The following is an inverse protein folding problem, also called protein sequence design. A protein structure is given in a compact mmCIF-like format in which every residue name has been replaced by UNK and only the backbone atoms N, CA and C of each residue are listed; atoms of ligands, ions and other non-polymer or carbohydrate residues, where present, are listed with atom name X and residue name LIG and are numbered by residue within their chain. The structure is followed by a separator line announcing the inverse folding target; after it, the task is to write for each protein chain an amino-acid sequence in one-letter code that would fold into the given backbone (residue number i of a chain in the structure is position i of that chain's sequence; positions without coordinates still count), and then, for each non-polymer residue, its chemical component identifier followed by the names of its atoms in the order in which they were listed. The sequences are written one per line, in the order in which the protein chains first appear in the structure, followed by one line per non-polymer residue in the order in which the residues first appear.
data_IF_237000013716
#
_entry.id   IF_237000013716
#
_cell.length_a   1.000
_cell.length_b   1.000
_cell.length_c   1.000
_cell.angle_alpha   90.00
_cell.angle_beta   90.00
_cell.angle_gamma   90.00
#
_symmetry.space_group_name_H-M   'P 1'
#
loop_
_entity.id
_entity.type
_entity.pdbx_description
1 polymer ?
#
# COMPACT_ATOMS: atom_id res chain seq x y z
N UNK A 1 9.00 13.35 10.99
CA UNK A 1 8.66 14.19 10.00
C UNK A 1 8.09 13.31 8.76
N UNK A 2 7.11 13.41 8.16
CA UNK A 2 6.74 11.90 7.12
C UNK A 2 7.33 12.77 6.01
N UNK A 3 7.40 11.36 4.93
CA UNK A 3 8.47 11.56 3.20
C UNK A 3 7.08 11.48 2.33
N UNK A 4 7.17 12.19 1.36
CA UNK A 4 6.09 12.32 0.35
C UNK A 4 6.54 11.64 -0.52
N UNK A 5 6.07 10.46 -1.80
CA UNK A 5 7.21 10.09 -2.37
C UNK A 5 7.45 8.59 -2.53
N UNK A 6 7.47 7.62 -3.03
CA UNK A 6 8.06 6.17 -2.87
C UNK A 6 9.13 6.58 -3.51
N UNK A 7 9.98 7.89 -3.45
CA UNK A 7 11.67 7.77 -3.92
C UNK A 7 12.08 7.80 -2.36
N UNK A 8 11.41 7.97 -1.71
CA UNK A 8 11.77 7.70 -0.29
C UNK A 8 12.36 5.79 0.20
N UNK A 9 11.67 5.18 -0.47
CA UNK A 9 11.60 4.10 -0.04
C UNK A 9 12.83 2.97 -0.33
N UNK A 10 13.69 2.07 0.06
CA UNK A 10 14.60 1.57 -0.74
C UNK A 10 14.06 0.50 -1.46
N UNK A 11 15.03 -0.19 -2.55
CA UNK A 11 14.33 -1.55 -3.44
C UNK A 11 14.73 -2.43 -2.46
N UNK A 12 14.51 -4.05 -2.35
CA UNK A 12 13.08 -4.30 -3.35
C UNK A 12 11.93 -3.67 -3.56
N UNK A 13 11.90 -2.67 -1.97
CA UNK A 13 10.52 -2.14 -2.14
C UNK A 13 10.09 -1.22 -2.77
N UNK A 14 10.30 -0.34 -2.76
CA UNK A 14 10.00 0.79 -4.05
C UNK A 14 9.44 -0.22 -4.94
N UNK A 15 10.12 -0.85 -5.56
CA UNK A 15 9.64 -1.22 -7.44
C UNK A 15 8.38 -2.03 -6.92
N UNK A 16 8.23 -2.80 -5.43
CA UNK A 16 6.53 -3.53 -5.10
C UNK A 16 5.83 -2.39 -5.35
N UNK A 17 6.00 -1.45 -4.31
CA UNK A 17 5.43 -0.31 -4.02
C UNK A 17 4.84 -0.12 -5.18
N UNK A 18 5.22 0.48 -6.18
CA UNK A 18 4.94 1.06 -7.27
C UNK A 18 4.24 0.46 -8.14
N UNK A 19 4.33 -1.01 -8.37
CA UNK A 19 3.54 -2.30 -8.81
C UNK A 19 2.04 -2.45 -8.21
N UNK A 20 2.15 -2.16 -6.73
CA UNK A 20 0.98 -2.29 -5.60
C UNK A 20 -0.35 -1.27 -5.97
N UNK A 21 0.81 -0.08 -5.81
CA UNK A 21 0.11 1.22 -5.98
C UNK A 21 -0.80 1.23 -7.05
N UNK A 22 0.14 0.98 -8.56
CA UNK A 22 -0.82 0.70 -9.86
C UNK A 22 -2.08 0.09 -9.86
N UNK A 23 -1.83 -0.64 -9.23
CA UNK A 23 -2.94 -1.96 -8.82
C UNK A 23 -4.06 -1.60 -7.96
N UNK A 24 -4.13 -1.02 -6.91
CA UNK A 24 -4.50 -0.31 -6.04
C UNK A 24 -5.58 0.46 -6.65
N UNK A 25 -4.51 1.77 -7.62
CA UNK A 25 -5.38 2.71 -8.10
C UNK A 25 -6.32 2.01 -8.93
N UNK A 26 -6.51 1.21 -10.11
CA UNK A 26 -7.16 0.30 -10.66
C UNK A 26 -8.09 -0.51 -9.92
N UNK A 27 -8.00 -0.91 -8.98
CA UNK A 27 -9.07 -1.37 -8.10
C UNK A 27 -9.94 -0.85 -7.42
N UNK A 28 -9.28 0.82 -6.75
CA UNK A 28 -10.11 1.82 -5.91
C UNK A 28 -10.54 2.78 -6.97
N UNK A 29 -9.75 3.42 -7.90
CA UNK A 29 -10.04 4.57 -9.40
C UNK A 29 -10.51 5.88 -8.24
N UNK A 30 -11.02 6.35 -8.74
CA UNK A 30 -11.59 7.51 -7.78
C UNK A 30 -11.36 7.69 -6.48
N UNK A 31 -11.44 6.51 -5.67
CA UNK A 31 -12.01 6.13 -4.34
C UNK A 31 -11.09 5.92 -2.94
N UNK A 32 -9.69 5.54 -4.07
CA UNK A 32 -8.45 6.03 -3.24
C UNK A 32 -8.22 7.10 -3.25
N UNK A 33 -7.59 7.88 -2.32
CA UNK A 33 -7.71 8.97 -1.49
C UNK A 33 -6.36 9.27 -1.07
N UNK A 34 -5.72 8.06 -0.17
CA UNK A 34 -4.24 8.00 0.16
C UNK A 34 -3.75 6.79 0.53
N UNK A 35 -2.14 6.11 0.28
CA UNK A 35 -1.73 5.03 0.82
C UNK A 35 -0.30 6.08 1.58
N UNK A 36 -0.37 4.88 2.71
CA UNK A 36 0.81 5.30 3.49
C UNK A 36 1.56 4.01 3.63
N UNK A 37 3.27 4.96 3.39
CA UNK A 37 3.78 3.25 4.20
C UNK A 37 4.18 3.25 5.52
N UNK A 38 4.01 2.34 6.50
CA UNK A 38 4.62 2.47 8.13
C UNK A 38 5.57 1.59 8.40
N UNK A 39 5.64 1.51 9.43
CA UNK A 39 6.66 0.15 10.14
C UNK A 39 8.00 0.54 9.68
N UNK A 40 8.79 -0.31 9.30
CA UNK A 40 10.26 -0.81 9.27
C UNK A 40 10.84 -0.13 8.04
N UNK A 41 10.15 -0.28 7.13
CA UNK A 41 10.72 -0.15 5.36
C UNK A 41 10.64 1.65 5.59
N UNK A 42 9.02 2.01 6.06
CA UNK A 42 9.31 3.44 6.05
C UNK A 42 10.63 4.02 7.09
N UNK A 43 10.84 3.38 7.70
CA UNK A 43 11.86 4.21 8.60
C UNK A 43 13.31 4.27 8.33
N UNK A 44 12.87 2.93 7.11
CA UNK A 44 14.55 2.56 6.83
C UNK A 44 15.43 1.50 7.51
N UNK A 45 15.08 1.00 8.64
CA UNK A 45 15.60 -0.32 9.70
C UNK A 45 15.39 -1.64 9.55
N UNK A 46 14.77 -1.95 8.16
CA UNK A 46 13.73 -2.83 7.72
C UNK A 46 15.41 -3.84 7.79
N UNK A 47 14.86 -5.29 7.73
CA UNK A 47 16.03 -6.31 7.06
C UNK A 47 14.81 -7.25 6.00
N UNK A 48 15.78 -8.13 5.22
CA UNK A 48 15.04 -8.53 4.46
C UNK A 48 13.83 -9.34 4.71
N UNK A 49 13.89 -9.74 5.51
CA UNK A 49 12.63 -10.57 5.98
C UNK A 49 11.14 -9.55 6.54
N UNK A 50 11.53 -7.99 6.56
CA UNK A 50 10.59 -7.18 7.15
C UNK A 50 9.54 -7.46 5.83
N UNK A 51 8.00 -7.26 6.93
CA UNK A 51 6.92 -7.33 5.77
C UNK A 51 6.79 -5.54 5.59
N UNK A 52 6.01 -5.19 4.48
CA UNK A 52 5.55 -4.46 4.10
C UNK A 52 3.95 -3.73 4.51
N UNK A 53 4.40 -2.65 5.73
CA UNK A 53 3.00 -1.97 6.17
C UNK A 53 2.41 -1.01 5.98
N UNK A 54 1.19 -0.96 5.32
CA UNK A 54 0.39 -0.19 4.58
C UNK A 54 -0.81 0.48 5.38
N UNK A 55 -1.00 1.69 5.47
CA UNK A 55 -2.48 1.89 6.07
C UNK A 55 -3.13 2.79 4.46
N UNK A 56 -4.14 2.23 3.89
CA UNK A 56 -5.04 2.95 2.87
C UNK A 56 -6.44 3.50 3.38
N UNK A 57 -6.37 4.46 3.03
CA UNK A 57 -7.58 5.80 3.06
C UNK A 57 -8.06 5.44 1.87
N UNK A 58 -9.77 5.38 1.85
CA UNK A 58 -10.75 5.11 0.47
C UNK A 58 -12.14 6.04 1.01
N UNK A 59 -12.69 6.27 0.36
CA UNK A 59 -14.08 6.54 0.18
C UNK A 59 -14.63 4.99 -0.46
N UNK A 60 -16.22 5.56 0.28
CA UNK A 60 -17.34 4.04 -0.07
C UNK A 60 -17.07 2.55 0.26
N UNK A 61 -15.80 2.65 1.02
CA UNK A 61 -15.36 1.40 1.62
C UNK A 61 -16.85 0.81 1.93
N UNK A 62 -17.10 -0.89 1.76
CA UNK A 62 -18.40 -1.43 2.31
C UNK A 62 -18.14 -1.69 4.00
N UNK A 63 -19.15 -1.98 4.79
CA UNK A 63 -19.04 -1.70 5.94
C UNK A 63 -18.38 -2.54 6.77
N UNK A 64 -18.72 -4.05 6.10
CA UNK A 64 -18.32 -5.22 6.41
C UNK A 64 -16.29 -5.38 6.38
N UNK A 65 -15.86 -5.87 7.52
CA UNK A 65 -14.36 -5.68 7.24
C UNK A 65 -13.65 -6.96 6.67
N UNK A 66 -14.49 -8.28 6.49
CA UNK A 66 -13.93 -8.94 5.39
C UNK A 66 -14.09 -8.77 3.77
N UNK A 67 -15.40 -7.79 3.24
CA UNK A 67 -15.01 -7.39 2.33
C UNK A 67 -14.29 -6.23 1.87
N UNK A 68 -13.98 -5.70 2.70
CA UNK A 68 -12.74 -4.49 2.66
C UNK A 68 -11.33 -5.22 2.17
N UNK A 69 -11.23 -6.54 2.83
CA UNK A 69 -9.69 -6.98 2.93
C UNK A 69 -9.85 -7.73 1.27
N UNK A 70 -10.83 -7.97 1.04
CA UNK A 70 -11.28 -8.85 -0.36
C UNK A 70 -11.28 -8.21 -1.73
N UNK A 71 -11.50 -6.72 -1.50
CA UNK A 71 -10.95 -5.85 -2.18
C UNK A 71 -9.36 -5.47 -2.74
N UNK A 72 -8.89 -5.47 -1.19
CA UNK A 72 -7.07 -5.38 -1.35
C UNK A 72 -6.78 -6.29 -1.86
N UNK A 73 -7.08 -7.62 -1.73
CA UNK A 73 -6.47 -8.80 -1.82
C UNK A 73 -6.54 -9.03 -3.32
N UNK A 74 -7.62 -8.37 -4.15
CA UNK A 74 -7.69 -7.92 -5.94
C UNK A 74 -6.82 -7.39 -6.16
N UNK A 75 -5.96 -6.38 -5.85
CA UNK A 75 -5.05 -5.34 -5.84
C UNK A 75 -3.71 -6.39 -5.72
N UNK A 76 -3.68 -6.99 -4.44
CA UNK A 76 -2.26 -7.62 -4.37
C UNK A 76 -2.18 -8.78 -5.20
N UNK A 77 -3.34 -9.15 -5.74
CA UNK A 77 -3.31 -10.68 -6.57
C UNK A 77 -2.79 -10.57 -7.92
N UNK A 78 -2.59 -9.23 -8.59
CA UNK A 78 -1.72 -8.29 -9.69
C UNK A 78 -0.53 -8.06 -9.64
N UNK A 79 0.30 -8.23 -8.40
CA UNK A 79 1.68 -7.94 -8.37
C UNK A 79 3.10 -9.02 -8.46
#
# INVERSE_FOLDING_TARGET
MYKKGIEHISEPYRSLLQKLLNSLKKVFKNNLISVAVFGSVARGDNKPESDLDLLLIAENLPKNRVSRVNIFEKAEDEV
#
